data_IF_506590649034
#
_entry.id   IF_506590649034
#
_cell.length_a   1.000
_cell.length_b   1.000
_cell.length_c   1.000
_cell.angle_alpha   90.00
_cell.angle_beta   90.00
_cell.angle_gamma   90.00
#
_symmetry.space_group_name_H-M   'P 1'
#
loop_
_entity.id
_entity.type
_entity.pdbx_description
1 polymer ?
#
# COMPACT_ATOMS: atom_id res chain seq x y z
N UNK A 1 15.95 -4.59 3.78
CA UNK A 1 16.59 -4.46 2.60
C UNK A 1 17.85 -5.11 2.33
N UNK A 2 18.07 -6.35 2.34
CA UNK A 2 19.62 -6.79 2.37
C UNK A 2 19.54 -7.72 1.15
N UNK A 3 18.37 -8.62 0.44
CA UNK A 3 18.45 -9.35 -0.35
C UNK A 3 18.88 -8.70 -2.32
N UNK A 4 18.36 -7.23 -2.13
CA UNK A 4 18.08 -6.50 -3.38
C UNK A 4 19.65 -6.16 -3.27
N UNK A 5 20.10 -6.06 -2.43
CA UNK A 5 22.01 -5.90 -2.55
C UNK A 5 22.90 -6.64 -2.79
N UNK A 6 22.12 -7.95 -2.46
CA UNK A 6 23.07 -8.87 -2.74
C UNK A 6 23.09 -9.38 -4.04
N UNK A 7 21.74 -9.37 -4.37
CA UNK A 7 21.36 -10.14 -5.61
C UNK A 7 21.64 -8.82 -7.15
N UNK A 8 21.95 -7.12 -6.96
CA UNK A 8 22.22 -6.92 -7.81
C UNK A 8 24.25 -6.68 -7.46
N UNK A 9 24.81 -7.12 -6.55
CA UNK A 9 26.22 -7.50 -6.47
C UNK A 9 26.57 -8.97 -7.12
N UNK A 10 25.46 -10.03 -7.68
CA UNK A 10 25.67 -11.58 -7.81
C UNK A 10 25.17 -11.38 -9.31
N UNK A 11 24.40 -10.20 -10.35
CA UNK A 11 24.12 -10.72 -11.26
C UNK A 11 22.92 -11.34 -11.42
N UNK A 12 21.79 -11.64 -10.02
CA UNK A 12 20.91 -12.28 -10.01
C UNK A 12 19.66 -11.89 -10.34
N UNK A 13 19.84 -10.20 -10.47
CA UNK A 13 18.31 -9.96 -10.68
C UNK A 13 17.72 -9.98 -12.28
N UNK A 14 16.44 -10.56 -12.32
CA UNK A 14 15.37 -10.49 -12.80
C UNK A 14 14.53 -9.93 -12.74
N UNK A 15 13.91 -10.16 -14.07
CA UNK A 15 12.35 -9.49 -13.83
C UNK A 15 11.35 -9.60 -13.46
N UNK A 16 11.32 -11.60 -13.30
CA UNK A 16 10.50 -12.43 -13.04
C UNK A 16 10.67 -12.31 -11.10
N UNK A 17 12.12 -12.28 -11.03
CA UNK A 17 12.29 -12.15 -9.54
C UNK A 17 11.45 -10.84 -8.45
N UNK A 18 11.51 -9.99 -9.03
CA UNK A 18 11.20 -8.48 -8.47
C UNK A 18 9.97 -8.41 -8.68
N UNK A 19 8.75 -9.38 -9.65
CA UNK A 19 7.40 -9.66 -9.95
C UNK A 19 6.92 -10.38 -8.72
N UNK A 20 8.18 -11.54 -8.37
CA UNK A 20 7.99 -12.66 -7.39
C UNK A 20 8.14 -11.73 -6.08
N UNK A 21 8.86 -11.32 -5.11
CA UNK A 21 9.10 -10.71 -3.95
C UNK A 21 8.10 -9.82 -4.16
N UNK A 22 7.55 -8.89 -5.32
CA UNK A 22 6.84 -8.06 -4.89
C UNK A 22 5.16 -9.11 -4.41
N UNK A 23 5.11 -9.29 -5.33
CA UNK A 23 3.70 -10.35 -5.16
C UNK A 23 3.70 -11.25 -4.06
N UNK A 24 4.56 -11.70 -3.68
CA UNK A 24 4.86 -12.17 -2.00
C UNK A 24 4.78 -11.02 -0.92
N UNK A 25 5.43 -10.24 -1.02
CA UNK A 25 5.34 -9.20 -0.62
C UNK A 25 3.76 -9.03 -0.10
N UNK A 26 2.89 -8.50 -1.43
CA UNK A 26 1.46 -8.42 -0.69
C UNK A 26 0.53 -10.18 -0.17
N UNK A 27 0.87 -10.78 -0.39
CA UNK A 27 0.20 -12.12 0.13
C UNK A 27 0.70 -12.33 1.67
N UNK A 28 2.00 -11.69 2.05
CA UNK A 28 2.04 -11.67 3.32
C UNK A 28 1.40 -10.72 3.94
N UNK A 29 1.41 -9.46 3.53
CA UNK A 29 0.03 -8.42 3.96
C UNK A 29 -1.25 -8.98 3.84
N UNK A 30 -1.67 -9.58 3.15
CA UNK A 30 -3.24 -10.55 2.82
C UNK A 30 -3.18 -11.52 4.15
N UNK A 31 -2.26 -12.39 4.14
CA UNK A 31 -2.32 -12.91 5.57
C UNK A 31 -2.49 -12.30 7.04
N UNK A 32 -1.71 -11.47 6.94
CA UNK A 32 -1.58 -10.63 8.28
C UNK A 32 -3.19 -9.68 8.71
N UNK A 33 -3.46 -9.19 7.36
CA UNK A 33 -4.91 -8.58 7.78
C UNK A 33 -5.90 -9.53 7.96
N UNK A 34 -6.23 -10.79 7.36
CA UNK A 34 -6.80 -12.27 7.10
C UNK A 34 -6.83 -12.67 8.84
N UNK A 35 -5.63 -12.99 8.83
CA UNK A 35 -5.71 -13.51 10.12
C UNK A 35 -6.03 -12.78 11.47
N UNK A 36 -5.56 -11.29 11.23
CA UNK A 36 -6.24 -10.11 12.39
C UNK A 36 -7.81 -10.10 12.58
N UNK A 37 -8.23 -9.90 11.17
CA UNK A 37 -9.34 -9.68 10.86
C UNK A 37 -10.38 -11.40 11.77
N UNK A 38 -9.73 -12.69 11.55
CA UNK A 38 -10.56 -13.66 12.03
C UNK A 38 -10.29 -13.46 13.39
N UNK A 39 -8.96 -13.46 14.43
CA UNK A 39 -8.91 -13.19 15.51
C UNK A 39 -9.59 -12.41 16.54
N UNK A 40 -10.12 -10.98 15.48
CA UNK A 40 -11.15 -10.36 16.03
C UNK A 40 -12.56 -10.44 16.00
N UNK A 41 -13.01 -11.67 15.09
CA UNK A 41 -14.20 -12.27 14.65
C UNK A 41 -14.07 -13.15 15.76
N UNK A 42 -13.29 -13.82 16.43
CA UNK A 42 -13.47 -14.65 17.52
C UNK A 42 -13.52 -14.07 18.59
N UNK A 43 -13.98 -12.75 19.32
CA UNK A 43 -13.99 -12.30 20.14
C UNK A 43 -15.25 -12.08 20.67
N UNK A 44 -16.49 -11.99 19.41
CA UNK A 44 -17.70 -12.25 19.56
C UNK A 44 -18.20 -11.36 20.18
N UNK A 45 -17.21 -9.88 20.49
CA UNK A 45 -17.95 -8.58 21.02
C UNK A 45 -18.66 -7.91 19.60
N UNK A 46 -19.22 -6.79 19.94
CA UNK A 46 -19.30 -5.61 18.70
C UNK A 46 -18.58 -5.28 17.99
N UNK A 47 -17.14 -4.61 19.21
CA UNK A 47 -16.06 -4.06 19.07
C UNK A 47 -15.20 -5.17 17.69
N UNK A 48 -15.28 -6.17 18.68
CA UNK A 48 -14.66 -7.27 17.16
C UNK A 48 -14.54 -7.31 15.94
N UNK A 49 -16.34 -7.27 15.88
CA UNK A 49 -16.66 -6.86 14.41
C UNK A 49 -16.31 -6.11 14.01
N UNK A 50 -17.05 -4.76 14.38
CA UNK A 50 -16.34 -3.61 13.58
C UNK A 50 -14.73 -3.68 13.06
N UNK A 51 -14.20 -4.19 14.36
CA UNK A 51 -12.47 -4.16 13.96
C UNK A 51 -11.98 -5.35 12.92
N UNK A 52 -13.21 -6.47 12.86
CA UNK A 52 -12.89 -6.88 11.69
C UNK A 52 -12.93 -6.46 10.15
N UNK A 53 -14.11 -5.90 10.20
CA UNK A 53 -14.30 -4.82 9.04
C UNK A 53 -13.10 -4.04 8.89
N UNK A 54 -12.56 -3.21 9.46
CA UNK A 54 -11.92 -2.17 9.31
C UNK A 54 -10.54 -2.94 9.02
N UNK A 55 -10.26 -3.93 9.22
CA UNK A 55 -9.27 -4.80 9.01
C UNK A 55 -9.54 -5.59 7.47
N UNK A 56 -10.48 -5.65 7.05
CA UNK A 56 -10.97 -5.89 5.87
C UNK A 56 -10.75 -4.42 4.41
N UNK A 57 -11.15 -3.43 5.72
CA UNK A 57 -11.22 -2.18 4.76
C UNK A 57 -9.28 -1.84 4.79
N UNK A 58 -8.71 -2.04 5.99
CA UNK A 58 -7.01 -1.88 5.80
C UNK A 58 -6.60 -3.05 4.87
N UNK A 59 -7.15 -4.25 4.45
CA UNK A 59 -5.95 -4.90 3.48
C UNK A 59 -7.07 -4.59 2.20
N UNK A 60 -7.94 -3.95 2.00
CA UNK A 60 -8.50 -3.68 0.30
C UNK A 60 -8.13 -2.31 0.17
N UNK A 61 -7.12 -1.11 1.26
CA UNK A 61 -6.60 -0.34 1.09
C UNK A 61 -5.30 -0.12 0.94
N UNK A 62 -4.59 -1.36 1.63
CA UNK A 62 -3.43 -1.52 1.27
C UNK A 62 -3.13 -2.11 -0.12
N UNK A 63 -3.97 -3.17 -0.73
CA UNK A 63 -4.08 -3.18 -1.94
C UNK A 63 -4.30 -2.49 -3.11
N UNK A 64 -4.83 -1.60 -2.83
CA UNK A 64 -4.98 -0.58 -3.93
C UNK A 64 -4.14 0.20 -3.87
N UNK A 65 -3.30 0.68 -2.89
CA UNK A 65 -2.17 1.47 -2.76
C UNK A 65 -0.80 1.01 -3.42
N UNK A 66 -0.70 -0.28 -3.46
CA UNK A 66 0.35 -1.20 -4.02
C UNK A 66 0.11 -0.68 -5.76
N UNK A 67 -1.32 -1.51 -6.13
CA UNK A 67 -2.13 -1.63 -7.28
C UNK A 67 -2.18 -0.14 -8.20
N UNK A 68 -2.54 1.07 -7.36
CA UNK A 68 -2.45 2.25 -8.39
C UNK A 68 -0.84 2.33 -8.56
N UNK A 69 -0.04 2.48 -7.31
CA UNK A 69 1.61 2.44 -7.94
C UNK A 69 1.98 1.93 -8.61
N UNK A 70 1.93 0.39 -9.29
CA UNK A 70 2.57 -0.23 -10.20
C UNK A 70 1.71 0.45 -11.57
N UNK A 71 0.33 0.96 -11.31
CA UNK A 71 -0.48 0.59 -12.70
C UNK A 71 0.39 2.04 -13.31
N UNK A 72 0.47 2.97 -11.85
CA UNK A 72 0.78 4.50 -12.20
C UNK A 72 2.55 4.61 -13.52
N UNK A 73 3.10 3.28 -12.29
CA UNK A 73 4.68 3.37 -12.66
C UNK A 73 4.59 2.68 -14.29
N UNK A 74 3.71 1.59 -14.50
CA UNK A 74 3.21 0.76 -15.82
C UNK A 74 2.93 1.93 -16.48
N UNK A 75 2.35 3.09 -16.44
CA UNK A 75 1.79 4.12 -17.41
C UNK A 75 2.89 5.01 -17.43
N UNK A 76 4.03 4.95 -17.44
CA UNK A 76 5.03 6.03 -17.39
C UNK A 76 4.75 7.15 -16.38
N UNK A 77 3.98 7.28 -15.40
CA UNK A 77 3.95 7.96 -14.06
C UNK A 77 4.59 8.16 -12.70
N UNK A 78 5.41 8.96 -12.18
CA UNK A 78 6.07 8.60 -10.95
C UNK A 78 4.84 8.67 -10.00
N UNK A 79 4.54 7.90 -8.96
CA UNK A 79 3.86 7.65 -8.00
C UNK A 79 4.59 7.29 -6.90
N UNK A 80 5.31 8.30 -6.28
CA UNK A 80 5.97 8.43 -5.12
C UNK A 80 5.31 9.33 -3.62
N UNK A 81 4.02 8.85 -3.95
CA UNK A 81 2.81 9.80 -2.61
C UNK A 81 2.74 9.13 -1.56
N UNK A 82 2.66 9.45 -1.07
CA UNK A 82 1.54 8.89 0.04
C UNK A 82 2.04 8.93 1.87
N UNK A 83 0.94 8.71 2.67
CA UNK A 83 0.95 9.08 4.35
C UNK A 83 1.63 8.10 5.12
N UNK A 84 1.55 6.79 4.57
CA UNK A 84 2.10 5.12 5.26
C UNK A 84 2.67 4.76 4.38
N UNK A 85 4.09 3.94 4.80
CA UNK A 85 4.66 3.25 4.00
C UNK A 85 4.50 1.65 4.16
N UNK A 86 5.05 0.86 3.60
CA UNK A 86 4.67 -0.54 3.93
C UNK A 86 5.57 -1.03 4.99
N UNK A 87 6.64 -0.48 5.64
CA UNK A 87 7.33 -1.16 6.42
C UNK A 87 6.65 -0.57 8.10
N UNK A 88 6.13 0.46 7.61
CA UNK A 88 5.67 1.23 9.15
C UNK A 88 4.33 0.65 8.93
N UNK A 89 3.70 0.56 8.16
CA UNK A 89 2.10 -0.88 8.63
C UNK A 89 2.75 -2.61 9.12
N UNK A 90 3.35 -2.53 8.46
CA UNK A 90 4.02 -4.00 8.82
C UNK A 90 4.51 -3.72 10.59
N UNK A 91 5.24 -2.94 11.03
CA UNK A 91 5.89 -2.91 12.07
C UNK A 91 4.83 -2.02 12.82
N UNK A 92 3.69 -1.22 12.80
CA UNK A 92 2.82 -0.92 13.74
C UNK A 92 2.05 -2.20 13.87
N UNK A 93 2.04 -3.43 12.91
CA UNK A 93 0.69 -4.51 13.25
C UNK A 93 1.83 -5.40 14.34
N UNK A 94 2.66 -5.36 13.56
CA UNK A 94 3.90 -6.37 15.25
C UNK A 94 4.14 -6.06 16.33
N UNK A 95 4.21 -4.88 16.67
CA UNK A 95 4.34 -4.23 18.00
C UNK A 95 2.95 -3.81 18.59
N UNK A 96 2.12 -3.40 17.90
CA UNK A 96 0.56 -3.39 18.53
C UNK A 96 -0.11 -4.74 19.42
N UNK A 97 0.12 -5.64 18.34
CA UNK A 97 0.27 -6.90 18.23
C UNK A 97 0.71 -7.97 19.68
N UNK A 98 1.98 -7.55 19.49
CA UNK A 98 2.28 -7.76 21.03
C UNK A 98 2.27 -7.04 22.53
N UNK A 99 2.04 -5.46 22.35
CA UNK A 99 1.39 -5.14 23.61
C UNK A 99 -0.13 -5.69 23.91
N UNK A 100 -1.17 -5.49 23.45
CA UNK A 100 -2.37 -5.40 23.50
C UNK A 100 -3.54 -5.14 22.73
N UNK A 101 -4.81 -5.88 22.71
CA UNK A 101 -5.44 -6.05 21.42
C UNK A 101 -6.28 -4.80 21.21
N UNK A 102 -6.64 -3.81 22.30
CA UNK A 102 -7.37 -2.51 22.01
C UNK A 102 -6.06 -1.81 21.44
N UNK A 103 -4.92 -2.09 21.66
CA UNK A 103 -3.77 -1.07 20.57
C UNK A 103 -3.71 -1.70 19.16
N UNK A 104 -3.54 -2.82 19.23
CA UNK A 104 -3.58 -3.63 17.50
C UNK A 104 -5.12 -3.17 16.97
N UNK A 105 -6.34 -3.20 18.21
CA UNK A 105 -7.52 -2.47 17.43
C UNK A 105 -7.47 -0.91 17.03
N UNK A 106 -7.02 0.03 17.20
CA UNK A 106 -6.83 1.06 17.14
C UNK A 106 -6.02 0.76 16.02
N UNK A 107 -4.33 0.74 15.92
CA UNK A 107 -3.80 0.47 14.67
C UNK A 107 -4.42 -0.23 13.70
N UNK A 108 -5.26 -1.19 13.36
CA UNK A 108 -5.70 -1.05 12.18
C UNK A 108 -7.04 -0.52 12.09
N UNK A 109 -7.73 0.20 12.61
CA UNK A 109 -8.84 1.29 12.39
C UNK A 109 -7.78 2.46 11.92
N UNK A 110 -6.78 2.83 12.13
CA UNK A 110 -5.97 4.17 11.64
C UNK A 110 -5.17 3.73 10.52
N UNK A 111 -4.69 2.60 10.56
CA UNK A 111 -4.32 1.74 9.20
C UNK A 111 -5.41 1.79 7.56
N UNK A 112 -6.68 0.91 8.20
CA UNK A 112 -7.81 1.42 7.31
C UNK A 112 -7.94 2.67 6.80
N UNK A 113 -8.03 3.53 7.86
CA UNK A 113 -8.31 4.90 7.34
C UNK A 113 -6.91 5.52 6.21
N UNK A 114 -6.28 5.71 6.63
CA UNK A 114 -5.04 5.90 6.30
C UNK A 114 -4.38 5.69 4.67
N UNK A 115 -4.76 4.45 5.12
CA UNK A 115 -4.51 3.50 3.48
C UNK A 115 -5.69 3.79 2.41
N UNK A 116 -6.85 3.35 2.55
CA UNK A 116 -7.67 3.84 1.85
C UNK A 116 -7.43 5.21 1.09
N UNK A 117 -7.15 6.44 2.33
CA UNK A 117 -7.12 7.67 1.82
C UNK A 117 -5.88 7.72 0.84
N UNK A 118 -4.51 7.28 1.01
CA UNK A 118 -3.24 7.27 0.52
C UNK A 118 -3.60 6.81 -0.71
N UNK A 119 -4.67 5.33 -1.24
CA UNK A 119 -5.16 4.85 -2.45
C UNK A 119 -5.79 6.15 -3.61
N UNK A 120 -6.80 7.28 -2.97
CA UNK A 120 -7.59 8.14 -3.42
C UNK A 120 -6.33 9.15 -3.50
N UNK A 121 -5.28 9.71 -2.92
CA UNK A 121 -4.58 10.20 -2.83
C UNK A 121 -3.31 10.37 -4.02
N UNK A 122 -3.05 8.73 -4.01
CA UNK A 122 -2.17 8.56 -5.50
C UNK A 122 -2.93 8.73 -6.78
N UNK A 123 -4.66 8.46 -6.77
CA UNK A 123 -5.03 8.35 -8.19
C UNK A 123 -5.14 10.10 -8.39
N UNK A 124 -5.75 10.83 -7.34
CA UNK A 124 -5.46 12.74 -7.43
C UNK A 124 -4.35 12.38 -8.24
N UNK A 125 -3.21 12.35 -7.57
CA UNK A 125 -2.05 12.75 -7.91
C UNK A 125 -1.54 12.44 -9.41
N UNK A 126 -2.02 11.06 -9.94
CA UNK A 126 -1.91 10.94 -11.38
C UNK A 126 -3.16 11.75 -12.05
N UNK A 127 -3.96 11.81 -11.95
CA UNK A 127 -4.77 12.61 -12.71
C UNK A 127 -4.57 14.06 -13.01
N UNK A 128 -3.79 14.80 -11.46
CA UNK A 128 -3.31 15.99 -11.99
C UNK A 128 -1.96 15.89 -12.60
N UNK A 129 -0.95 14.91 -12.90
CA UNK A 129 -0.01 14.84 -13.16
C UNK A 129 -0.03 14.67 -14.69
N UNK A 130 -1.42 13.84 -15.06
CA UNK A 130 -1.82 14.01 -16.81
C UNK A 130 -2.62 15.33 -17.23
N UNK A 131 -3.13 15.92 -16.44
CA UNK A 131 -3.34 17.58 -16.67
C UNK A 131 -2.35 18.19 -16.66
N UNK A 132 -1.34 18.41 -15.92
CA UNK A 132 0.00 19.21 -16.32
C UNK A 132 0.45 18.59 -17.24
N UNK A 133 0.48 17.91 -18.00
CA UNK A 133 1.17 17.48 -18.67
C UNK A 133 0.83 17.71 -20.64
N UNK A 134 -0.91 17.45 -20.85
CA UNK A 134 -1.38 18.08 -21.56
C UNK A 134 -1.29 19.52 -21.42
N UNK A 135 -1.46 19.76 -20.58
CA UNK A 135 -1.59 21.62 -20.99
C UNK A 135 0.02 21.95 -21.33
N UNK A 136 1.07 21.43 -20.75
CA UNK A 136 2.22 21.90 -21.12
C UNK A 136 2.15 21.67 -22.76
N UNK A 137 2.16 20.51 -23.15
CA UNK A 137 1.83 20.13 -24.52
C UNK A 137 1.15 21.30 -25.25
N UNK A 138 0.24 21.39 -25.14
CA UNK A 138 -0.44 22.40 -26.21
C UNK A 138 0.21 23.87 -25.97
N UNK A 139 0.61 24.25 -24.68
CA UNK A 139 1.54 25.68 -24.85
C UNK A 139 2.85 25.58 -25.62
N UNK A 140 3.35 24.56 -25.36
CA UNK A 140 4.86 24.29 -26.33
C UNK A 140 4.13 24.22 -27.66
N UNK A 141 2.91 23.81 -28.54
CA UNK A 141 2.82 23.81 -29.38
C UNK A 141 2.15 24.78 -30.29
N UNK A 142 1.45 25.89 -28.90
CA UNK A 142 1.02 27.05 -29.26
C UNK A 142 2.56 28.22 -29.50
N UNK A 143 4.04 27.47 -28.97
CA UNK A 143 4.88 28.50 -28.63
C UNK A 143 5.91 28.25 -29.68
N UNK A 144 5.20 26.90 -30.49
CA UNK A 144 6.17 26.50 -32.06
C UNK A 144 7.42 25.59 -31.79
N UNK A 145 7.96 25.19 -30.34
CA UNK A 145 9.09 24.87 -29.95
C UNK A 145 8.75 23.23 -29.89
#
# INVERSE_FOLDING_TARGET
MIDGKVARRGGLSSHFGALFDSSLDRYAEFFMFFGVGIFFLRQDTPLGMWTTIFAFLALGGSMMVSYVRARAEGLGYECKVGVMQRAERIVLIGVSSLLHEYVLMVVVWLIAILANFTAFQRMYHVWHSEKSAVSNEEIDKELGI
#
